data_IF_100069041708
#
_entry.id   IF_100069041708
#
_cell.length_a   1.000
_cell.length_b   1.000
_cell.length_c   1.000
_cell.angle_alpha   90.00
_cell.angle_beta   90.00
_cell.angle_gamma   90.00
#
_symmetry.space_group_name_H-M   'P 1'
#
loop_
_entity.id
_entity.type
_entity.pdbx_description
1 polymer ?
#
# COMPACT_ATOMS: atom_id res chain seq x y z
N UNK A 1 10.24 -4.99 -15.61
CA UNK A 1 8.91 -4.40 -15.23
C UNK A 1 9.17 -4.00 -13.90
N UNK A 2 9.30 -2.53 -13.49
CA UNK A 2 9.20 -2.20 -12.18
C UNK A 2 7.48 -2.32 -11.85
N UNK A 3 7.79 -2.75 -10.38
CA UNK A 3 6.07 -3.01 -9.66
C UNK A 3 5.68 -1.62 -8.70
N UNK A 4 4.73 -1.29 -9.17
CA UNK A 4 4.32 0.05 -8.13
C UNK A 4 3.60 -0.45 -7.06
N UNK A 5 4.16 -0.22 -5.73
CA UNK A 5 3.67 -0.23 -4.70
C UNK A 5 3.13 0.76 -3.88
N UNK A 6 1.80 1.46 -3.96
CA UNK A 6 1.29 2.22 -3.54
C UNK A 6 0.76 1.97 -1.67
N UNK A 7 0.98 2.85 -0.64
CA UNK A 7 0.48 2.48 0.66
C UNK A 7 -0.09 3.73 0.71
N UNK A 8 -1.40 3.55 1.48
CA UNK A 8 -2.35 4.25 1.82
C UNK A 8 -2.66 4.16 3.09
N UNK A 9 -2.32 5.26 3.95
CA UNK A 9 -2.12 5.52 5.56
C UNK A 9 -3.00 6.48 5.97
N UNK A 10 -2.99 7.06 7.05
CA UNK A 10 -3.75 8.60 7.83
C UNK A 10 -2.95 8.61 9.13
N UNK A 11 -1.38 8.18 8.74
CA UNK A 11 -0.40 8.80 9.95
C UNK A 11 -0.62 8.40 11.37
N UNK A 12 -1.63 7.24 11.63
CA UNK A 12 -1.83 6.73 13.02
C UNK A 12 -0.52 5.50 13.36
N UNK A 13 -0.53 5.67 14.86
CA UNK A 13 0.44 4.53 15.29
C UNK A 13 0.57 3.08 14.90
N UNK A 14 -0.89 2.79 14.29
CA UNK A 14 -1.38 1.68 13.78
C UNK A 14 -0.51 1.43 12.37
N UNK A 15 -0.58 2.35 11.82
CA UNK A 15 -0.41 2.34 10.30
C UNK A 15 1.05 2.59 10.14
N UNK A 16 2.37 2.76 11.33
CA UNK A 16 3.78 2.54 10.88
C UNK A 16 4.11 1.90 10.81
N UNK A 17 3.85 0.63 11.57
CA UNK A 17 4.46 -1.03 11.61
C UNK A 17 4.45 -1.00 10.22
N UNK A 18 3.19 -1.00 9.16
CA UNK A 18 2.62 -1.52 8.09
C UNK A 18 3.27 -0.57 7.07
N UNK A 19 3.69 0.62 7.24
CA UNK A 19 4.23 1.02 6.25
C UNK A 19 5.97 0.93 6.25
N UNK A 20 6.27 0.33 7.38
CA UNK A 20 7.95 0.03 7.34
C UNK A 20 8.43 -1.17 6.93
N UNK A 21 6.79 -2.25 7.53
CA UNK A 21 7.08 -3.83 6.41
C UNK A 21 7.20 -3.38 4.83
N UNK A 22 6.50 -2.93 4.09
CA UNK A 22 6.74 -2.64 2.77
C UNK A 22 7.75 -2.02 2.44
N UNK A 23 7.99 -1.08 3.32
CA UNK A 23 9.35 -0.40 2.79
C UNK A 23 11.22 -1.26 2.94
N UNK A 24 10.73 -2.26 3.99
CA UNK A 24 11.83 -3.71 4.39
C UNK A 24 11.37 -4.74 3.24
N UNK A 25 10.05 -5.03 2.71
CA UNK A 25 10.18 -6.33 1.92
C UNK A 25 10.44 -5.77 0.24
N UNK A 26 10.28 -4.28 0.03
CA UNK A 26 10.37 -3.70 -1.13
C UNK A 26 11.69 -3.90 -2.17
N UNK A 27 11.81 -4.51 -3.16
CA UNK A 27 13.21 -4.64 -3.86
C UNK A 27 13.59 -3.67 -4.67
N UNK A 28 14.77 -3.45 -5.54
CA UNK A 28 15.07 -2.85 -6.45
C UNK A 28 14.00 -2.75 -7.65
N UNK A 29 12.89 -3.57 -7.89
CA UNK A 29 12.06 -3.43 -8.67
C UNK A 29 10.59 -3.14 -8.45
N UNK A 30 11.05 -2.74 -7.40
CA UNK A 30 9.45 -1.73 -6.61
C UNK A 30 9.64 -0.25 -6.23
N UNK A 31 8.73 0.19 -6.86
CA UNK A 31 8.69 1.55 -6.83
C UNK A 31 7.67 2.02 -5.72
N UNK A 32 7.92 1.92 -4.71
CA UNK A 32 7.17 2.30 -3.39
C UNK A 32 6.75 3.58 -2.99
N UNK A 33 5.58 4.37 -3.06
CA UNK A 33 4.91 5.21 -3.13
C UNK A 33 4.32 5.70 -1.58
N UNK A 34 3.98 6.15 -0.52
CA UNK A 34 3.13 6.21 0.44
C UNK A 34 1.87 7.60 0.25
N UNK A 35 0.85 7.28 0.32
CA UNK A 35 -0.10 8.41 0.47
C UNK A 35 -0.80 8.47 2.17
N UNK A 36 -0.33 9.80 2.39
CA UNK A 36 -1.17 9.56 4.08
C UNK A 36 -2.85 10.68 3.47
N UNK A 37 -3.54 10.31 3.85
CA UNK A 37 -5.12 10.61 3.17
C UNK A 37 -5.63 11.34 4.74
N UNK A 38 -4.99 11.40 5.73
CA UNK A 38 -5.17 12.59 7.40
C UNK A 38 -5.00 13.80 6.11
N UNK A 39 -3.72 14.09 5.85
CA UNK A 39 -3.23 15.46 5.13
C UNK A 39 -3.89 15.56 3.70
N UNK A 40 -4.57 14.43 3.08
CA UNK A 40 -5.40 14.53 1.34
C UNK A 40 -6.51 15.66 1.76
N UNK A 41 -6.36 16.80 0.46
CA UNK A 41 -7.18 17.64 0.35
C UNK A 41 -8.41 17.12 -0.82
N UNK A 42 -9.56 17.43 -0.57
CA UNK A 42 -10.85 17.01 -1.26
C UNK A 42 -10.17 17.08 -3.17
N UNK A 43 -10.28 15.92 -3.72
CA UNK A 43 -9.90 16.00 -5.39
C UNK A 43 -8.43 16.03 -5.03
N UNK A 44 -7.45 15.50 -4.55
CA UNK A 44 -5.93 15.20 -4.45
C UNK A 44 -5.94 13.90 -4.71
N UNK A 45 -4.91 13.50 -5.70
CA UNK A 45 -4.55 11.88 -6.46
C UNK A 45 -4.83 10.75 -5.75
N UNK A 46 -4.12 11.09 -4.34
CA UNK A 46 -4.04 10.28 -3.50
C UNK A 46 -5.73 10.06 -2.63
N UNK A 47 -6.70 10.53 -2.71
CA UNK A 47 -8.28 10.04 -2.71
C UNK A 47 -8.63 9.56 -3.80
N UNK A 48 -8.25 10.00 -5.00
CA UNK A 48 -8.77 9.53 -6.26
C UNK A 48 -8.72 8.34 -6.36
N UNK A 49 -7.35 8.00 -5.96
CA UNK A 49 -6.69 6.42 -6.27
C UNK A 49 -7.00 5.67 -5.70
N UNK A 50 -7.34 6.04 -3.70
CA UNK A 50 -7.77 5.53 -2.67
C UNK A 50 -9.26 4.54 -2.90
N UNK A 51 -10.06 5.39 -3.77
CA UNK A 51 -11.40 5.28 -4.34
C UNK A 51 -11.43 4.39 -5.09
N UNK A 52 -10.74 4.80 -6.28
CA UNK A 52 -10.73 3.80 -7.58
C UNK A 52 -10.10 2.28 -7.62
N UNK A 53 -9.10 2.59 -6.26
CA UNK A 53 -8.80 0.97 -6.06
C UNK A 53 -9.50 0.04 -5.03
N UNK A 54 -10.91 1.16 -4.39
CA UNK A 54 -11.47 0.24 -3.33
C UNK A 54 -11.38 0.48 -2.30
N UNK A 55 -10.36 1.08 -1.39
CA UNK A 55 -9.95 1.16 -0.13
C UNK A 55 -10.61 1.46 0.74
N UNK A 56 -10.93 0.56 1.71
CA UNK A 56 -12.21 0.93 2.58
C UNK A 56 -11.57 0.94 4.26
N UNK A 57 -10.57 0.63 4.63
CA UNK A 57 -9.43 0.63 5.88
C UNK A 57 -8.44 1.09 5.73
N UNK A 58 -7.71 1.08 6.66
CA UNK A 58 -5.87 1.68 6.41
C UNK A 58 -5.56 0.77 8.02
N UNK A 59 -4.29 0.89 7.54
CA UNK A 59 -3.58 1.47 6.06
C UNK A 59 -3.88 -0.27 5.31
N UNK A 60 -3.69 0.50 3.87
CA UNK A 60 -3.55 -0.67 2.57
C UNK A 60 -2.32 -0.44 1.42
N UNK A 61 -2.38 -1.29 1.18
CA UNK A 61 -1.39 -1.13 0.11
C UNK A 61 -2.23 -2.26 -1.13
N UNK A 62 -1.57 -1.92 -2.45
CA UNK A 62 -2.12 -2.01 -3.50
C UNK A 62 -0.74 -1.81 -4.34
N UNK A 63 -0.52 -2.97 -5.20
CA UNK A 63 -0.14 -3.37 -6.48
C UNK A 63 -0.39 -3.55 -7.61
N UNK A 64 0.61 -2.47 -8.61
CA UNK A 64 -0.10 -2.18 -10.08
C UNK A 64 -1.54 -1.36 -9.82
N UNK A 65 -1.74 -0.86 -9.32
CA UNK A 65 -3.07 -0.16 -8.79
C UNK A 65 -4.31 -1.10 -8.63
N UNK A 66 -4.07 -2.57 -7.93
CA UNK A 66 -4.63 -3.73 -7.64
C UNK A 66 -4.55 -3.28 -6.55
N UNK A 67 -5.35 -2.93 -5.36
CA UNK A 67 -5.99 -3.44 -3.69
C UNK A 67 -5.88 -5.13 -3.56
N UNK A 68 -4.79 -4.85 -2.52
CA UNK A 68 -4.32 -6.44 -1.90
C UNK A 68 -5.80 -7.03 -1.06
N UNK A 69 -6.18 -8.01 -1.30
CA UNK A 69 -7.27 -8.75 -0.84
C UNK A 69 -6.96 -8.84 1.00
N UNK A 70 -5.72 -8.71 1.66
CA UNK A 70 -5.79 -8.52 3.18
C UNK A 70 -6.21 -7.68 3.63
N UNK A 71 -5.94 -6.35 2.59
CA UNK A 71 -6.74 -5.19 3.49
C UNK A 71 -7.75 -5.04 3.16
N UNK A 72 -8.94 -6.40 2.99
CA UNK A 72 -10.86 -6.08 3.36
C UNK A 72 -10.65 -7.12 4.34
N UNK A 73 -10.04 -7.83 4.79
CA UNK A 73 -10.15 -8.94 6.06
C UNK A 73 -9.42 -8.83 7.00
N UNK A 74 -7.89 -9.71 6.50
CA UNK A 74 -6.92 -10.03 7.62
C UNK A 74 -5.86 -9.81 7.60
N UNK A 75 -5.45 -8.03 7.36
CA UNK A 75 -4.26 -7.46 7.70
C UNK A 75 -3.02 -8.13 6.99
N UNK A 76 -2.20 -6.80 7.00
CA UNK A 76 -1.06 -7.00 6.33
C UNK A 76 0.29 -7.27 6.66
N UNK A 77 0.39 -8.58 6.27
CA UNK A 77 2.06 -9.61 6.40
C UNK A 77 2.47 -9.38 5.68
N UNK A 78 3.96 -10.11 6.38
CA UNK A 78 5.20 -10.32 5.19
C UNK A 78 4.90 -11.21 3.76
N UNK A 79 4.03 -12.26 4.28
CA UNK A 79 3.84 -13.41 3.56
C UNK A 79 2.90 -13.07 2.37
N UNK A 80 1.56 -12.19 2.84
CA UNK A 80 0.84 -11.41 1.65
C UNK A 80 1.49 -10.61 0.84
N UNK A 81 2.66 -9.94 1.24
CA UNK A 81 3.16 -8.79 0.37
C UNK A 81 4.50 -9.70 -0.63
N UNK A 82 4.86 -10.56 -0.08
CA UNK A 82 5.58 -11.92 -1.10
C UNK A 82 4.56 -12.36 -1.83
N UNK A 83 3.37 -12.71 -1.49
CA UNK A 83 2.64 -13.52 -2.68
C UNK A 83 1.82 -12.34 -3.34
N UNK A 84 1.98 -11.02 -3.31
CA UNK A 84 1.45 -9.76 -3.79
C UNK A 84 3.14 -9.55 -5.27
N UNK A 85 4.16 -10.16 -5.08
CA UNK A 85 5.04 -10.30 -5.80
C UNK A 85 6.29 -9.14 -5.36
N UNK A 86 5.96 -8.43 -4.03
CA UNK A 86 6.80 -7.12 -3.10
C UNK A 86 8.18 -8.27 -3.24
N UNK A 87 9.35 -7.39 -3.06
CA UNK A 87 9.85 -8.37 -2.81
C UNK A 87 10.94 -9.29 -3.72
N UNK A 88 10.13 -9.79 -4.52
CA UNK A 88 10.69 -10.84 -5.25
C UNK A 88 11.66 -10.40 -6.83
N UNK A 89 12.63 -10.99 -7.16
CA UNK A 89 13.36 -10.66 -8.43
C UNK A 89 11.84 -10.15 -9.54
N UNK A 90 12.08 -9.81 -10.33
CA UNK A 90 10.83 -9.56 -11.41
C UNK A 90 11.42 -10.34 -12.44
#
# INVERSE_FOLDING_TARGET
>A
MKRTVEIFTAGCPFCEPVVELVQTVACNSCEVSTHNLADAVAGSEALRKAREYGVQALPAVAVNGVLLACCQSEGITRETLKQAGIGQAA
#
